data_IF_049143631504
#
_entry.id   IF_049143631504
#
_cell.length_a   1.000
_cell.length_b   1.000
_cell.length_c   1.000
_cell.angle_alpha   90.00
_cell.angle_beta   90.00
_cell.angle_gamma   90.00
#
_symmetry.space_group_name_H-M   'P 1'
#
loop_
_entity.id
_entity.type
_entity.pdbx_description
1 polymer ?
#
# COMPACT_ATOMS: atom_id res chain seq x y z
N UNK A 1 -8.14 -42.58 18.74
CA UNK A 1 -6.88 -42.03 18.82
C UNK A 1 -6.27 -41.91 16.98
N UNK A 2 -6.92 -41.53 16.12
CA UNK A 2 -6.65 -41.62 15.12
C UNK A 2 -5.86 -39.91 14.89
N UNK A 3 -4.11 -40.45 14.79
CA UNK A 3 -3.73 -39.20 14.53
C UNK A 3 -3.88 -39.02 13.11
N UNK A 4 -4.64 -38.05 12.26
CA UNK A 4 -4.52 -37.53 11.05
C UNK A 4 -3.25 -36.69 10.58
N UNK A 5 -2.40 -37.47 9.78
CA UNK A 5 -1.72 -37.52 8.86
C UNK A 5 -1.50 -36.76 8.04
N UNK A 6 -1.51 -35.15 7.62
CA UNK A 6 -1.79 -35.07 6.62
C UNK A 6 -0.16 -34.81 5.63
N UNK A 7 -0.04 -35.63 4.93
CA UNK A 7 1.14 -35.56 3.94
C UNK A 7 1.06 -34.86 2.67
N UNK A 8 1.87 -33.98 2.63
CA UNK A 8 2.11 -32.74 1.36
C UNK A 8 2.78 -33.32 0.77
N UNK A 9 2.66 -33.42 -0.48
CA UNK A 9 3.73 -34.18 -1.50
C UNK A 9 3.65 -32.75 -2.74
N UNK A 10 4.97 -32.50 -3.03
CA UNK A 10 5.00 -31.66 -3.99
C UNK A 10 5.65 -32.20 -5.01
N UNK A 11 4.95 -32.05 -6.22
CA UNK A 11 5.04 -32.57 -7.50
C UNK A 11 5.69 -31.18 -8.30
N UNK A 12 7.40 -31.55 -9.14
CA UNK A 12 7.60 -31.15 -9.77
C UNK A 12 7.27 -31.98 -11.38
N UNK A 13 6.32 -31.35 -11.89
CA UNK A 13 6.20 -31.86 -13.34
C UNK A 13 6.74 -31.10 -14.50
N UNK A 14 7.25 -31.09 -15.29
CA UNK A 14 7.70 -30.81 -16.29
C UNK A 14 6.68 -31.47 -17.78
N UNK A 15 6.19 -30.64 -18.36
CA UNK A 15 5.49 -30.93 -19.77
C UNK A 15 6.70 -30.52 -21.12
N UNK A 16 6.48 -31.43 -21.49
CA UNK A 16 7.48 -32.08 -23.12
C UNK A 16 6.43 -32.40 -23.82
N UNK A 17 6.13 -31.37 -24.95
CA UNK A 17 5.78 -31.68 -26.15
C UNK A 17 5.95 -33.08 -27.10
N UNK A 18 6.94 -33.60 -26.70
CA UNK A 18 7.91 -34.76 -27.27
C UNK A 18 7.93 -36.02 -26.55
N UNK A 19 7.37 -36.85 -27.23
CA UNK A 19 7.13 -38.17 -26.73
C UNK A 19 8.35 -39.12 -27.40
N UNK A 20 9.74 -38.54 -27.10
CA UNK A 20 10.80 -39.32 -27.30
C UNK A 20 11.34 -39.24 -25.61
N UNK A 21 11.62 -40.57 -25.21
CA UNK A 21 11.98 -41.34 -23.64
C UNK A 21 14.04 -40.34 -23.60
N UNK A 22 13.60 -39.54 -23.85
CA UNK A 22 14.82 -38.39 -23.15
C UNK A 22 14.87 -38.41 -21.31
N UNK A 23 15.49 -38.88 -21.33
CA UNK A 23 15.94 -38.87 -19.27
C UNK A 23 17.08 -37.66 -19.54
N UNK A 24 16.04 -36.69 -18.74
CA UNK A 24 16.51 -35.60 -17.82
C UNK A 24 17.38 -35.41 -17.24
N UNK A 25 18.70 -35.32 -17.11
CA UNK A 25 19.72 -35.39 -15.81
C UNK A 25 19.55 -33.81 -15.64
N UNK A 26 19.08 -33.07 -14.81
CA UNK A 26 19.25 -31.62 -14.53
C UNK A 26 18.85 -31.51 -12.86
N UNK A 27 19.30 -30.85 -12.37
CA UNK A 27 19.22 -30.31 -11.12
C UNK A 27 18.41 -29.39 -10.41
N UNK A 28 17.22 -29.41 -10.21
CA UNK A 28 16.64 -28.49 -9.40
C UNK A 28 16.93 -27.87 -8.20
N UNK A 29 16.90 -26.64 -8.13
CA UNK A 29 17.27 -25.93 -6.98
C UNK A 29 15.58 -25.24 -5.95
N UNK A 30 15.39 -25.80 -5.15
CA UNK A 30 14.14 -25.19 -4.71
C UNK A 30 14.66 -24.48 -3.43
N UNK A 31 14.68 -23.45 -3.16
CA UNK A 31 14.79 -22.47 -2.13
C UNK A 31 14.03 -21.78 -1.71
N UNK A 32 13.67 -21.25 -0.39
CA UNK A 32 12.15 -20.85 0.59
C UNK A 32 11.09 -21.47 0.13
N UNK A 33 10.53 -22.85 0.61
CA UNK A 33 9.69 -23.74 0.87
C UNK A 33 8.96 -22.55 2.05
N UNK A 34 7.88 -22.24 2.13
CA UNK A 34 7.00 -22.16 3.47
C UNK A 34 5.92 -22.25 3.54
N UNK A 35 5.37 -23.41 4.31
CA UNK A 35 3.82 -23.91 4.91
C UNK A 35 3.51 -22.62 5.56
N UNK A 36 2.41 -21.83 5.27
CA UNK A 36 2.18 -21.53 6.41
C UNK A 36 0.84 -21.93 6.91
N UNK A 37 0.68 -22.29 8.29
CA UNK A 37 -0.35 -22.82 8.46
C UNK A 37 -2.04 -22.05 8.33
N UNK A 38 -2.83 -22.24 7.68
CA UNK A 38 -3.92 -21.01 7.40
C UNK A 38 -5.09 -21.30 8.33
N UNK A 39 -5.32 -20.20 9.23
CA UNK A 39 -5.89 -20.29 10.59
C UNK A 39 -7.85 -20.17 10.16
N UNK A 40 -8.48 -20.83 10.77
CA UNK A 40 -9.55 -20.99 10.39
C UNK A 40 -10.52 -19.74 9.69
N UNK A 41 -10.11 -18.47 10.13
CA UNK A 41 -10.65 -17.64 9.38
C UNK A 41 -9.76 -16.80 8.34
N UNK A 42 -8.84 -17.53 8.00
CA UNK A 42 -8.30 -17.74 6.11
C UNK A 42 -9.42 -18.36 5.52
N UNK A 43 -10.08 -19.49 5.51
CA UNK A 43 -10.42 -20.14 5.23
C UNK A 43 -12.31 -19.90 4.55
N UNK A 44 -12.58 -18.83 4.85
CA UNK A 44 -13.30 -18.11 4.27
C UNK A 44 -13.18 -16.94 3.71
N UNK A 45 -11.70 -16.59 2.95
CA UNK A 45 -11.57 -15.98 1.42
C UNK A 45 -11.04 -16.61 0.71
N UNK A 46 -11.44 -16.61 -0.62
CA UNK A 46 -10.80 -16.89 -1.97
C UNK A 46 -10.21 -16.18 -2.67
N UNK A 47 -8.42 -15.76 -2.46
CA UNK A 47 -7.61 -15.75 -3.40
C UNK A 47 -8.22 -15.14 -4.59
N UNK A 48 -8.23 -13.75 -5.39
CA UNK A 48 -9.40 -13.21 -6.34
C UNK A 48 -8.16 -12.58 -7.04
N UNK A 49 -7.09 -11.97 -6.67
CA UNK A 49 -6.08 -11.11 -7.44
C UNK A 49 -4.55 -11.11 -6.40
N UNK A 50 -3.34 -11.18 -6.63
CA UNK A 50 -2.71 -10.98 -5.80
C UNK A 50 -1.45 -10.58 -7.10
N UNK A 51 0.06 -9.78 -6.27
CA UNK A 51 1.22 -9.51 -7.07
C UNK A 51 1.97 -9.53 -6.20
N UNK A 52 2.90 -11.02 -6.49
CA UNK A 52 3.85 -11.56 -5.23
C UNK A 52 5.33 -10.91 -5.60
N UNK A 53 5.13 -9.85 -6.85
CA UNK A 53 6.04 -9.18 -6.95
C UNK A 53 7.46 -10.44 -7.87
N UNK A 54 7.49 -10.93 -7.77
CA UNK A 54 8.08 -12.20 -8.54
C UNK A 54 9.07 -11.78 -9.77
N UNK A 55 8.27 -11.44 -10.64
CA UNK A 55 8.72 -10.82 -12.06
C UNK A 55 9.99 -10.03 -12.34
N UNK A 56 10.55 -9.97 -13.20
CA UNK A 56 11.78 -9.22 -13.31
C UNK A 56 11.52 -7.73 -13.34
N UNK A 57 10.12 -7.44 -13.67
CA UNK A 57 9.80 -5.79 -13.98
C UNK A 57 8.35 -5.95 -13.55
N UNK A 58 7.60 -4.45 -13.10
CA UNK A 58 6.81 -4.60 -12.49
C UNK A 58 5.43 -4.59 -13.54
N UNK A 59 4.35 -5.41 -13.11
CA UNK A 59 3.40 -5.49 -14.68
C UNK A 59 2.17 -4.72 -15.32
N UNK A 60 2.72 -4.08 -16.21
CA UNK A 60 2.25 -2.72 -16.69
C UNK A 60 0.89 -2.91 -16.77
N UNK A 61 0.07 -3.93 -16.65
CA UNK A 61 -1.42 -4.27 -16.94
C UNK A 61 -1.81 -4.36 -15.80
N UNK A 62 -1.33 -4.79 -14.37
CA UNK A 62 -1.60 -4.13 -13.37
C UNK A 62 -1.55 -2.97 -12.43
N UNK A 63 -0.14 -2.48 -13.04
CA UNK A 63 0.74 -1.41 -12.04
C UNK A 63 0.65 0.37 -13.18
N UNK A 64 0.14 0.92 -12.78
CA UNK A 64 0.70 2.41 -13.38
C UNK A 64 1.61 3.30 -12.16
N UNK A 65 1.67 4.72 -12.48
CA UNK A 65 2.80 5.54 -12.16
C UNK A 65 2.16 7.00 -11.99
N UNK A 66 2.10 7.53 -10.21
CA UNK A 66 1.53 8.41 -9.84
C UNK A 66 3.41 9.56 -10.72
N UNK A 67 3.18 10.47 -11.54
CA UNK A 67 4.66 11.11 -11.97
C UNK A 67 4.60 13.07 -11.43
N UNK A 68 5.77 13.50 -10.64
CA UNK A 68 5.86 14.82 -10.61
C UNK A 68 5.69 15.14 -9.38
N UNK A 69 5.16 15.98 -8.65
CA UNK A 69 4.82 16.60 -7.84
C UNK A 69 3.25 16.71 -7.24
N UNK A 70 2.75 15.75 -6.87
CA UNK A 70 1.70 15.65 -6.26
C UNK A 70 0.64 16.02 -5.28
N UNK A 71 1.36 15.80 -3.91
CA UNK A 71 0.74 16.64 -3.14
C UNK A 71 1.74 17.71 -1.89
N UNK A 72 0.62 18.70 -1.70
CA UNK A 72 1.03 19.94 -0.78
C UNK A 72 2.64 20.71 -0.46
N UNK A 73 3.06 19.79 0.91
CA UNK A 73 4.40 20.55 0.82
C UNK A 73 5.46 19.39 1.48
N UNK A 74 5.11 18.35 0.60
CA UNK A 74 5.56 16.99 0.38
C UNK A 74 7.41 17.39 -0.70
N UNK A 75 8.02 16.90 -0.10
CA UNK A 75 9.70 17.14 -0.64
C UNK A 75 10.46 16.31 -1.47
N UNK A 76 9.34 15.39 -2.31
CA UNK A 76 9.71 14.43 -3.41
C UNK A 76 9.24 14.94 -4.47
N UNK A 77 9.67 14.09 -5.77
CA UNK A 77 9.45 13.87 -7.20
C UNK A 77 8.84 12.62 -7.59
N UNK A 78 8.06 12.28 -7.82
CA UNK A 78 7.90 10.87 -8.08
C UNK A 78 7.78 10.85 -10.02
N UNK A 79 8.58 9.60 -9.53
CA UNK A 79 9.53 9.22 -10.92
C UNK A 79 8.92 7.76 -11.01
N UNK A 80 8.93 6.84 -12.41
CA UNK A 80 8.86 6.11 -12.46
C UNK A 80 10.55 5.17 -13.47
N UNK A 81 11.42 5.86 -12.39
CA UNK A 81 13.03 5.53 -13.27
C UNK A 81 12.71 4.41 -12.32
N UNK A 82 13.92 3.46 -12.67
CA UNK A 82 14.30 2.19 -11.42
C UNK A 82 15.14 2.31 -10.85
N UNK A 83 15.58 3.56 -10.74
CA UNK A 83 16.10 3.90 -9.06
C UNK A 83 15.29 4.34 -8.01
N UNK A 84 14.36 4.47 -8.46
CA UNK A 84 12.96 4.65 -7.31
C UNK A 84 11.76 3.99 -7.31
N UNK A 85 11.97 2.58 -8.30
CA UNK A 85 10.90 2.36 -8.66
C UNK A 85 11.23 0.41 -9.04
N UNK A 86 11.47 -0.20 -8.91
CA UNK A 86 12.15 -1.41 -9.21
C UNK A 86 11.57 -3.22 -8.37
N UNK A 87 11.92 -3.95 -8.73
CA UNK A 87 11.51 -5.04 -8.23
C UNK A 87 13.02 -5.34 -8.35
N UNK A 88 13.29 -6.05 -6.64
CA UNK A 88 14.16 -6.90 -5.82
C UNK A 88 14.33 -7.60 -5.23
N UNK A 89 14.39 -9.31 -5.28
CA UNK A 89 14.89 -10.24 -4.46
C UNK A 89 13.13 -10.75 -4.32
N UNK A 90 12.11 -10.67 -4.87
CA UNK A 90 10.71 -10.70 -4.81
C UNK A 90 9.71 -9.78 -3.99
N UNK A 91 10.30 -8.09 -4.26
CA UNK A 91 9.95 -7.29 -3.65
C UNK A 91 9.87 -6.06 -4.54
N UNK A 92 8.31 -5.70 -4.33
CA UNK A 92 8.41 -4.28 -4.80
C UNK A 92 9.09 -3.11 -4.18
N UNK A 93 10.36 -2.55 -4.69
CA UNK A 93 10.83 -1.40 -3.98
C UNK A 93 10.55 -0.13 -4.38
N UNK A 94 10.43 0.60 -3.67
CA UNK A 94 10.11 1.77 -3.40
C UNK A 94 10.83 2.93 -3.06
N UNK A 95 12.41 3.19 -3.45
CA UNK A 95 13.47 4.07 -2.87
C UNK A 95 13.29 6.00 -3.10
N UNK A 96 13.69 6.43 -1.92
CA UNK A 96 13.84 7.71 -2.23
C UNK A 96 15.56 7.96 -2.70
N UNK A 97 15.62 8.97 -3.53
CA UNK A 97 16.92 8.96 -3.58
C UNK A 97 17.29 10.59 -4.08
N UNK A 98 18.43 11.52 -3.91
CA UNK A 98 18.71 12.62 -4.09
C UNK A 98 17.76 13.27 -5.84
N UNK A 99 17.47 14.07 -5.73
CA UNK A 99 16.97 14.42 -6.81
C UNK A 99 18.54 15.80 -7.02
N UNK A 100 18.30 16.13 -8.43
CA UNK A 100 19.60 16.40 -9.26
C UNK A 100 19.72 18.05 -8.80
N UNK A 101 20.63 18.37 -8.11
CA UNK A 101 20.72 20.53 -7.63
C UNK A 101 20.15 21.34 -8.76
N UNK A 102 19.79 20.97 -10.20
CA UNK A 102 19.57 21.75 -11.34
C UNK A 102 18.30 21.25 -11.91
N UNK A 103 17.70 20.21 -10.89
CA UNK A 103 16.22 19.72 -11.02
C UNK A 103 15.36 20.19 -9.99
N UNK A 104 16.02 20.86 -8.73
CA UNK A 104 15.22 20.96 -7.89
C UNK A 104 14.66 22.11 -7.72
N UNK A 105 13.43 22.29 -6.78
CA UNK A 105 12.50 23.67 -7.24
C UNK A 105 11.44 23.72 -5.57
N UNK A 106 10.71 25.10 -5.15
CA UNK A 106 10.50 25.15 -4.44
C UNK A 106 8.70 25.00 -4.57
N UNK A 107 8.43 24.72 -3.48
CA UNK A 107 6.63 24.23 -3.06
C UNK A 107 6.11 25.19 -2.44
N UNK A 108 5.09 25.76 -2.12
CA UNK A 108 4.59 26.44 -1.43
C UNK A 108 2.67 26.68 -1.20
N UNK A 109 2.49 26.19 0.48
CA UNK A 109 1.37 25.93 0.71
C UNK A 109 0.82 26.92 2.14
N UNK A 110 0.28 27.56 1.94
CA UNK A 110 0.14 28.85 2.91
C UNK A 110 1.35 30.14 2.37
N UNK A 111 1.55 29.83 4.10
CA UNK A 111 3.00 30.92 4.43
C UNK A 111 4.06 29.80 4.30
N UNK A 112 4.22 28.66 4.15
CA UNK A 112 5.25 27.70 3.77
C UNK A 112 5.52 27.25 2.33
N UNK A 113 7.13 27.99 2.49
CA UNK A 113 7.65 27.20 0.97
C UNK A 113 8.88 26.14 1.96
N UNK A 114 8.66 25.08 0.78
CA UNK A 114 9.56 23.65 0.69
C UNK A 114 10.64 23.08 -0.51
N UNK A 115 11.47 22.51 0.03
CA UNK A 115 12.44 22.76 -1.42
C UNK A 115 11.87 21.58 -1.44
N UNK A 116 12.22 20.66 -3.26
CA UNK A 116 11.37 19.28 -3.43
C UNK A 116 13.06 19.02 -4.01
N UNK A 117 13.92 17.86 -2.62
CA UNK A 117 14.97 17.81 -3.29
C UNK A 117 15.62 16.34 -3.29
N UNK A 118 14.44 15.33 -3.71
CA UNK A 118 14.10 14.09 -3.27
C UNK A 118 13.43 13.73 -4.84
N UNK A 119 13.76 12.51 -4.76
CA UNK A 119 13.31 11.83 -5.89
C UNK A 119 12.46 10.35 -5.59
N UNK A 120 11.35 10.10 -5.67
CA UNK A 120 10.71 8.50 -5.24
C UNK A 120 9.61 8.00 -6.28
N UNK A 121 9.31 7.22 -5.22
CA UNK A 121 8.01 6.68 -6.02
C UNK A 121 6.82 6.53 -5.81
N UNK A 122 5.56 6.56 -6.55
CA UNK A 122 4.33 6.16 -6.55
C UNK A 122 3.90 4.93 -7.50
N UNK A 123 3.01 3.85 -6.89
CA UNK A 123 2.53 2.91 -7.87
C UNK A 123 0.99 2.64 -8.19
N UNK A 124 0.37 2.35 -8.67
CA UNK A 124 -1.33 2.51 -8.52
C UNK A 124 -1.79 1.60 -9.26
N UNK A 125 -3.01 1.21 -8.76
CA UNK A 125 -4.08 0.25 -10.41
C UNK A 125 -5.15 0.81 -10.63
N UNK A 126 -4.65 2.39 -10.30
CA UNK A 126 -5.82 3.09 -11.35
C UNK A 126 -6.40 2.91 -12.58
N UNK A 127 -7.68 2.77 -13.23
CA UNK A 127 -7.56 2.02 -14.13
C UNK A 127 -7.22 0.99 -14.73
N UNK A 128 -6.51 0.22 -14.09
CA UNK A 128 -6.56 -0.82 -14.27
C UNK A 128 -6.95 -2.31 -13.55
N UNK A 129 -7.00 -2.09 -12.35
CA UNK A 129 -7.52 -3.38 -11.05
C UNK A 129 -8.53 -2.66 -10.00
N UNK A 130 -9.68 -2.51 -9.96
CA UNK A 130 -10.59 -2.23 -9.27
C UNK A 130 -11.04 -3.27 -8.25
N UNK A 131 -11.32 -3.22 -6.49
CA UNK A 131 -11.51 -3.84 -5.68
C UNK A 131 -13.00 -3.04 -5.29
N UNK A 132 -13.44 -3.96 -4.75
CA UNK A 132 -15.05 -3.73 -3.86
C UNK A 132 -15.08 -4.40 -2.57
N UNK A 133 -15.15 -4.23 -1.81
CA UNK A 133 -15.31 -5.15 -0.13
C UNK A 133 -13.74 -6.61 -0.42
N UNK A 134 -14.26 -8.05 0.57
CA UNK A 134 -13.09 -8.36 0.57
C UNK A 134 -12.10 -8.09 1.88
N UNK A 135 -10.90 -8.56 1.60
CA UNK A 135 -9.55 -8.61 2.27
C UNK A 135 -8.84 -8.46 1.82
N UNK A 136 -8.24 -7.00 1.66
CA UNK A 136 -7.23 -6.58 1.46
C UNK A 136 -5.85 -6.42 2.10
N UNK A 137 -4.72 -6.97 1.69
CA UNK A 137 -3.44 -7.13 2.65
C UNK A 137 -2.10 -6.68 1.80
N UNK A 138 -1.37 -6.08 2.24
CA UNK A 138 0.35 -6.33 2.12
C UNK A 138 1.02 -6.45 3.25
N UNK A 139 2.07 -7.21 2.63
CA UNK A 139 3.44 -7.59 3.27
C UNK A 139 4.37 -7.00 3.34
N UNK A 140 4.42 -5.98 3.83
CA UNK A 140 6.10 -5.43 3.86
C UNK A 140 7.35 -4.85 4.97
N UNK A 141 8.17 -4.08 4.75
CA UNK A 141 9.03 -3.70 5.45
C UNK A 141 9.20 -2.27 4.99
N UNK A 142 8.70 -1.20 6.07
CA UNK A 142 8.81 -0.05 6.57
C UNK A 142 10.04 0.79 6.42
N UNK A 143 10.24 2.29 5.29
CA UNK A 143 11.20 3.01 5.69
C UNK A 143 11.37 3.41 7.05
N UNK A 144 12.56 4.42 7.45
CA UNK A 144 12.82 4.66 8.80
C UNK A 144 12.98 6.28 8.21
N UNK A 145 12.97 7.07 9.08
CA UNK A 145 14.06 8.52 8.69
C UNK A 145 13.16 9.47 9.29
N UNK A 146 13.41 10.76 9.68
CA UNK A 146 12.62 11.48 9.74
C UNK A 146 11.67 12.17 8.67
N UNK A 147 10.24 12.57 9.10
CA UNK A 147 9.58 12.51 8.26
C UNK A 147 9.12 11.73 7.18
N UNK A 148 9.53 10.36 6.66
CA UNK A 148 9.82 9.87 5.86
C UNK A 148 7.95 9.49 5.76
N UNK A 149 7.29 9.10 4.82
CA UNK A 149 5.91 8.78 4.29
C UNK A 149 5.09 7.76 3.79
N UNK A 150 5.46 7.27 3.73
CA UNK A 150 5.59 5.29 3.53
C UNK A 150 3.66 5.48 3.38
N UNK A 151 2.58 4.79 2.46
CA UNK A 151 1.20 4.64 2.50
C UNK A 151 1.10 3.80 1.47
N UNK A 152 0.19 3.01 2.23
CA UNK A 152 -0.92 1.82 1.80
C UNK A 152 -1.84 2.29 2.11
N UNK A 153 -3.10 2.81 0.83
CA UNK A 153 -3.78 3.02 0.72
C UNK A 153 -4.52 2.80 -0.61
N UNK A 154 -6.11 3.51 -0.43
CA UNK A 154 -7.02 2.67 -1.37
C UNK A 154 -8.15 4.41 -1.99
N UNK A 155 -8.32 4.85 -3.08
CA UNK A 155 -9.04 6.15 -3.22
C UNK A 155 -9.91 5.32 -4.51
N UNK A 156 -11.32 6.00 -4.46
CA UNK A 156 -12.31 5.71 -5.35
C UNK A 156 -12.16 5.56 -6.88
N UNK A 157 -12.34 4.68 -7.98
CA UNK A 157 -11.79 4.17 -8.95
C UNK A 157 -12.48 5.33 -10.31
N UNK A 158 -13.29 6.11 -9.95
CA UNK A 158 -13.69 7.13 -10.81
C UNK A 158 -12.96 8.85 -9.94
N UNK A 159 -11.81 8.67 -9.25
CA UNK A 159 -11.24 9.59 -8.91
C UNK A 159 -10.67 10.45 -10.18
N UNK A 160 -10.64 11.88 -10.25
CA UNK A 160 -9.98 12.82 -11.04
C UNK A 160 -9.01 13.34 -9.90
N UNK A 161 -7.32 13.35 -10.49
CA UNK A 161 -6.61 14.30 -9.93
C UNK A 161 -6.85 16.12 -10.25
N UNK A 162 -7.26 16.39 -11.33
CA UNK A 162 -7.50 17.75 -11.85
C UNK A 162 -8.45 18.21 -11.51
N UNK A 163 -9.62 17.43 -10.90
CA UNK A 163 -10.71 18.01 -10.01
C UNK A 163 -11.64 18.57 -10.89
N UNK A 164 -11.54 17.91 -11.95
CA UNK A 164 -12.81 18.14 -13.17
C UNK A 164 -13.90 16.79 -12.48
N UNK A 165 -14.36 17.88 -11.97
CA UNK A 165 -16.35 16.62 -11.47
C UNK A 165 -16.66 16.01 -12.80
N UNK A 166 -16.50 17.02 -13.65
CA UNK A 166 -17.16 16.23 -14.98
C UNK A 166 -16.74 15.30 -15.57
N UNK A 167 -15.42 15.00 -15.38
CA UNK A 167 -15.22 13.59 -15.79
C UNK A 167 -15.13 12.78 -14.98
N UNK A 168 -15.13 12.99 -13.41
CA UNK A 168 -15.01 12.27 -12.54
C UNK A 168 -15.22 13.05 -10.89
N UNK A 169 -14.56 12.24 -9.73
CA UNK A 169 -15.01 12.47 -8.27
C UNK A 169 -13.97 13.14 -7.78
N UNK A 170 -13.82 14.14 -7.34
CA UNK A 170 -12.83 15.00 -6.59
C UNK A 170 -12.52 14.39 -5.65
N UNK A 171 -11.45 14.96 -4.64
CA UNK A 171 -11.34 14.31 -3.19
C UNK A 171 -11.90 15.40 -2.27
N UNK A 172 -12.72 15.31 -0.75
CA UNK A 172 -12.90 13.79 -0.83
C UNK A 172 -14.06 12.77 -0.99
N UNK A 173 -14.86 13.06 -1.90
CA UNK A 173 -15.79 12.63 -2.38
C UNK A 173 -15.84 11.52 -2.57
N UNK A 174 -14.93 10.99 -3.45
CA UNK A 174 -13.86 9.62 -3.74
C UNK A 174 -14.36 8.74 -2.96
N UNK A 175 -13.94 8.71 -1.99
CA UNK A 175 -13.29 8.17 -0.89
C UNK A 175 -12.14 7.75 -0.37
N UNK A 176 -11.50 7.49 0.61
CA UNK A 176 -10.05 7.18 1.04
C UNK A 176 -9.88 6.39 1.97
N UNK A 177 -9.32 5.14 1.88
CA UNK A 177 -8.95 4.24 2.54
C UNK A 177 -7.62 4.16 3.27
N UNK A 178 -7.03 4.73 4.30
CA UNK A 178 -5.49 4.13 4.19
C UNK A 178 -5.43 3.43 5.13
N UNK A 179 -4.93 2.19 4.63
CA UNK A 179 -4.14 1.01 5.33
C UNK A 179 -3.31 0.85 6.04
N UNK A 180 -2.70 1.72 5.90
CA UNK A 180 -1.20 1.92 6.37
C UNK A 180 -0.25 3.50 5.51
N UNK A 181 -0.57 3.81 7.18
CA UNK A 181 0.51 5.13 7.07
C UNK A 181 1.93 5.49 7.92
N UNK A 182 2.77 5.62 7.65
CA UNK A 182 3.72 5.69 8.57
C UNK A 182 3.86 7.19 8.83
N UNK A 183 4.08 7.90 9.87
CA UNK A 183 5.38 9.18 9.77
C UNK A 183 6.60 8.77 10.46
N UNK A 184 7.37 8.81 10.08
CA UNK A 184 9.04 8.58 10.57
C UNK A 184 9.10 9.37 11.77
N UNK A 185 10.10 8.83 12.60
CA UNK A 185 10.36 9.85 13.90
C UNK A 185 11.25 11.23 13.43
N UNK A 186 11.09 12.23 13.90
CA UNK A 186 10.70 13.70 14.09
C UNK A 186 9.96 14.32 14.33
N UNK A 187 9.42 15.74 13.61
CA UNK A 187 8.00 16.60 14.29
C UNK A 187 6.95 16.05 14.43
N UNK A 188 5.91 15.23 13.51
CA UNK A 188 4.49 15.02 13.82
C UNK A 188 4.82 13.39 14.33
N UNK A 189 5.82 12.60 13.50
CA UNK A 189 5.71 11.12 14.23
C UNK A 189 6.28 11.36 15.85
N UNK A 190 7.20 12.46 16.25
CA UNK A 190 8.02 12.46 17.36
C UNK A 190 9.01 11.86 17.45
N UNK A 191 9.00 10.58 18.98
CA UNK A 191 10.16 9.77 19.03
C UNK A 191 9.59 8.19 19.27
N UNK A 192 8.36 7.85 18.39
CA UNK A 192 7.71 7.07 18.48
C UNK A 192 6.92 6.80 16.79
N UNK A 193 7.72 7.77 15.88
CA UNK A 193 7.20 7.63 14.68
C UNK A 193 7.42 6.43 14.10
N UNK A 194 8.56 5.58 13.70
CA UNK A 194 8.86 4.50 13.74
C UNK A 194 7.60 2.84 14.36
N UNK A 195 7.45 3.51 15.23
CA UNK A 195 6.37 2.03 15.68
C UNK A 195 4.97 2.46 15.67
N UNK A 196 5.10 3.68 14.67
CA UNK A 196 3.55 3.73 14.76
C UNK A 196 2.63 4.11 13.28
N UNK A 197 1.73 2.91 13.26
CA UNK A 197 1.12 3.26 11.86
C UNK A 197 -0.10 3.70 12.06
N UNK A 198 -0.95 4.63 11.24
CA UNK A 198 -2.08 5.29 11.50
C UNK A 198 -3.18 4.25 10.07
N UNK A 199 -4.02 4.41 10.20
CA UNK A 199 -5.40 3.64 9.80
C UNK A 199 -6.38 5.06 9.71
N UNK A 200 -7.07 5.16 8.43
CA UNK A 200 -7.71 6.37 8.29
C UNK A 200 -8.66 5.90 7.65
N UNK A 201 -9.86 6.95 7.45
CA UNK A 201 -11.03 6.55 6.49
C UNK A 201 -11.51 8.08 6.35
N UNK A 202 -11.49 8.25 5.17
CA UNK A 202 -11.55 10.03 4.59
C UNK A 202 -13.06 10.03 3.48
N UNK A 203 -13.80 10.77 3.84
CA UNK A 203 -15.47 10.82 2.92
C UNK A 203 -15.82 12.16 3.13
N UNK A 204 -16.54 12.57 2.00
CA UNK A 204 -16.80 14.03 1.52
C UNK A 204 -18.15 13.77 2.82
N UNK A 205 -18.79 15.14 3.15
CA UNK A 205 -19.72 15.58 3.80
C UNK A 205 -20.83 15.83 2.95
N UNK A 206 -22.06 15.43 3.03
CA UNK A 206 -23.17 16.08 2.39
C UNK A 206 -23.24 17.59 1.93
N UNK A 207 -23.65 17.68 0.57
CA UNK A 207 -23.16 18.49 -0.34
C UNK A 207 -24.44 19.43 -0.38
N UNK A 208 -24.13 20.30 0.30
CA UNK A 208 -24.70 21.70 0.52
C UNK A 208 -23.63 22.94 1.14
N UNK A 209 -22.50 22.38 1.37
CA UNK A 209 -20.93 23.00 1.57
C UNK A 209 -19.85 21.83 1.14
N UNK A 210 -20.01 22.38 -0.32
CA UNK A 210 -18.90 22.07 -1.02
C UNK A 210 -17.24 22.01 -0.41
N UNK A 211 -17.03 20.66 0.03
CA UNK A 211 -15.56 19.98 0.49
C UNK A 211 -15.39 20.06 2.24
N UNK A 212 -16.71 19.42 2.72
CA UNK A 212 -16.81 19.57 4.14
C UNK A 212 -16.07 17.89 3.66
N UNK A 213 -15.04 17.94 4.90
CA UNK A 213 -14.23 16.87 5.28
C UNK A 213 -14.74 16.21 6.61
N UNK A 214 -15.19 14.71 5.92
CA UNK A 214 -15.43 14.16 7.30
C UNK A 214 -14.00 12.96 7.43
N UNK A 215 -13.04 12.63 8.11
CA UNK A 215 -12.13 11.50 8.42
C UNK A 215 -12.07 11.04 10.26
N UNK A 216 -11.93 9.98 9.63
CA UNK A 216 -12.03 9.20 11.19
C UNK A 216 -10.57 8.30 11.20
N UNK A 217 -9.48 8.64 12.00
CA UNK A 217 -7.93 7.84 12.49
C UNK A 217 -8.31 7.81 13.34
N UNK A 218 -7.09 6.86 13.32
CA UNK A 218 -6.46 6.49 14.89
C UNK A 218 -4.85 5.98 14.21
N UNK A 219 -4.44 5.56 15.89
CA UNK A 219 -2.82 4.96 15.05
C UNK A 219 -2.55 3.34 16.02
N UNK A 220 -2.14 2.45 15.68
CA UNK A 220 -1.53 1.66 16.39
C UNK A 220 -0.27 1.84 17.04
N UNK A 221 0.21 1.22 17.82
CA UNK A 221 1.80 1.30 18.21
C UNK A 221 2.01 -0.42 18.75
N UNK A 222 3.52 -0.48 17.73
CA UNK A 222 3.73 -1.65 18.05
C UNK A 222 4.38 -1.87 19.63
N UNK A 223 3.97 -3.05 20.17
CA UNK A 223 4.39 -3.06 21.82
C UNK A 223 6.05 -3.39 21.90
N UNK A 224 6.51 -4.12 21.07
CA UNK A 224 8.37 -3.63 21.05
C UNK A 224 8.49 -3.66 19.40
N UNK A 225 10.11 -3.46 19.45
CA UNK A 225 10.86 -3.17 18.39
C UNK A 225 10.20 -1.94 17.15
N UNK A 226 10.12 -1.73 16.18
CA UNK A 226 9.71 -0.78 14.69
C UNK A 226 9.24 -1.35 13.70
N UNK A 227 8.38 -0.91 13.12
CA UNK A 227 8.13 -1.33 11.84
C UNK A 227 9.07 -1.55 10.47
N UNK A 228 10.24 -1.11 10.84
CA UNK A 228 11.71 -1.16 9.83
C UNK A 228 12.21 -2.26 10.07
N UNK A 229 12.21 -2.72 11.38
CA UNK A 229 13.48 -4.30 11.42
C UNK A 229 12.74 -5.35 11.00
N UNK A 230 11.34 -5.41 10.15
CA UNK A 230 10.83 -6.92 10.28
C UNK A 230 9.72 -6.00 8.71
N UNK A 231 9.67 -7.35 7.93
CA UNK A 231 8.29 -6.93 7.50
C UNK A 231 6.96 -7.74 8.70
N UNK A 232 5.89 -6.88 7.95
CA UNK A 232 4.82 -6.68 8.99
C UNK A 232 3.70 -6.80 7.66
N UNK A 233 2.49 -7.54 8.03
CA UNK A 233 1.12 -7.83 7.34
C UNK A 233 0.02 -6.57 7.87
N UNK A 234 -0.26 -5.65 6.89
CA UNK A 234 -1.15 -4.39 7.25
C UNK A 234 -2.08 -4.67 6.16
N UNK A 235 -3.65 -4.82 6.93
CA UNK A 235 -4.57 -5.28 5.48
C UNK A 235 -6.00 -4.46 6.34
N UNK A 236 -7.48 -4.80 5.40
CA UNK A 236 -8.50 -4.04 5.41
C UNK A 236 -9.16 -5.96 5.59
N UNK A 237 -10.31 -6.22 6.35
CA UNK A 237 -11.65 -6.72 6.32
C UNK A 237 -12.63 -5.56 5.74
N UNK A 238 -13.29 -5.66 5.08
CA UNK A 238 -13.90 -4.39 4.42
C UNK A 238 -15.65 -5.61 3.98
N UNK A 239 -16.55 -4.78 4.31
CA UNK A 239 -18.01 -5.01 4.02
C UNK A 239 -18.81 -3.84 4.21
N UNK A 240 -19.80 -4.05 3.12
CA UNK A 240 -20.79 -2.92 3.28
C UNK A 240 -21.34 -2.04 4.48
N UNK A 241 -20.25 -1.20 4.84
CA UNK A 241 -20.53 -0.33 5.66
C UNK A 241 -19.63 -0.63 6.93
N UNK A 242 -18.54 -1.37 7.02
CA UNK A 242 -17.68 -2.07 7.92
C UNK A 242 -16.54 -1.81 7.35
N UNK A 243 -15.36 -1.96 8.14
CA UNK A 243 -14.00 -2.15 7.82
C UNK A 243 -12.97 -2.06 8.85
N UNK A 244 -12.78 -2.91 8.52
CA UNK A 244 -11.93 -3.89 10.45
C UNK A 244 -10.17 -3.68 9.89
N UNK A 245 -9.18 -3.11 10.56
CA UNK A 245 -7.89 -2.80 10.31
C UNK A 245 -7.14 -3.64 10.70
N UNK A 246 -6.31 -4.48 10.37
CA UNK A 246 -5.30 -5.39 11.13
C UNK A 246 -3.68 -5.20 10.92
N UNK A 247 -3.14 -5.18 11.81
CA UNK A 247 -1.51 -5.42 11.97
C UNK A 247 -1.05 -6.74 12.41
N UNK A 248 -0.65 -7.52 11.13
CA UNK A 248 -0.17 -8.97 11.55
C UNK A 248 -1.30 -9.46 11.76
N UNK A 249 -1.99 -10.81 12.83
CA UNK A 249 -3.20 -11.01 12.69
C UNK A 249 -3.90 -10.39 13.87
N UNK A 250 -3.39 -9.47 14.21
CA UNK A 250 -4.50 -8.44 14.76
C UNK A 250 -5.17 -7.04 14.56
N UNK A 251 -6.66 -7.32 15.02
CA UNK A 251 -7.77 -6.75 14.79
C UNK A 251 -7.08 -5.22 15.22
N UNK A 252 -6.77 -4.37 14.78
CA UNK A 252 -6.14 -2.82 15.68
C UNK A 252 -6.94 -2.13 15.30
N UNK A 253 -8.39 -1.75 14.53
CA UNK A 253 -9.14 -1.01 14.29
C UNK A 253 -10.25 -1.92 13.77
N UNK A 254 -11.74 -1.07 14.00
CA UNK A 254 -12.39 -1.14 13.66
C UNK A 254 -13.92 0.19 13.14
N UNK A 255 -13.94 -0.12 11.92
CA UNK A 255 -14.84 1.52 12.04
C UNK A 255 -16.39 0.56 11.44
N UNK A 256 -17.47 0.81 12.20
CA UNK A 256 -19.12 0.46 11.45
C UNK A 256 -19.34 2.14 11.11
N UNK A 257 -20.17 2.54 9.91
CA UNK A 257 -20.53 3.28 9.22
C UNK A 257 -22.10 2.82 8.69
N UNK A 258 -22.59 1.90 8.91
CA UNK A 258 -23.22 1.18 8.20
C UNK A 258 -24.92 2.24 8.39
N UNK A 259 -24.95 3.09 9.06
CA UNK A 259 -25.86 4.26 9.49
C UNK A 259 -25.20 5.76 8.97
N UNK A 260 -23.98 5.56 8.51
CA UNK A 260 -23.83 6.51 8.06
C UNK A 260 -23.58 7.07 5.90
N UNK A 261 -25.03 7.46 6.05
CA UNK A 261 -25.17 7.50 4.41
C UNK A 261 -23.94 8.33 3.28
N UNK A 262 -23.87 9.03 3.93
CA UNK A 262 -22.27 9.76 3.49
C UNK A 262 -21.32 9.01 2.91
N UNK A 263 -20.73 8.19 3.74
CA UNK A 263 -19.94 7.09 4.17
C UNK A 263 -19.87 6.08 3.47
N UNK A 264 -21.14 5.62 2.92
CA UNK A 264 -21.51 4.71 2.32
C UNK A 264 -21.64 5.24 0.60
N UNK A 265 -21.96 6.33 0.37
CA UNK A 265 -21.85 6.73 -1.02
C UNK A 265 -20.03 7.00 -1.21
N UNK A 266 -19.43 7.27 -0.45
CA UNK A 266 -18.10 7.57 -0.51
C UNK A 266 -17.32 6.35 -0.95
N UNK A 267 -17.28 5.55 0.05
CA UNK A 267 -16.48 4.29 0.83
C UNK A 267 -16.96 3.08 -0.26
N UNK A 268 -18.08 2.53 -0.27
CA UNK A 268 -18.62 1.18 -0.59
C UNK A 268 -19.19 1.93 -1.91
N UNK A 269 -17.62 1.95 -2.55
CA UNK A 269 -17.51 1.73 -4.26
C UNK A 269 -16.30 1.15 -4.76
N UNK A 270 -16.01 0.58 -6.06
CA UNK A 270 -14.80 0.41 -6.63
C UNK A 270 -13.73 1.42 -6.16
N UNK A 271 -12.47 1.06 -5.28
CA UNK A 271 -11.51 1.57 -5.56
C UNK A 271 -10.06 1.13 -6.09
N UNK A 272 -9.33 1.49 -6.39
CA UNK A 272 -7.89 1.16 -6.64
C UNK A 272 -7.10 0.95 -5.53
N UNK A 273 -6.18 0.75 -5.55
CA UNK A 273 -4.35 0.46 -4.79
C UNK A 273 -3.70 1.30 -4.98
N UNK A 274 -3.03 2.16 -4.05
CA UNK A 274 -1.40 3.06 -4.30
C UNK A 274 -0.81 2.74 -2.95
N UNK A 275 0.65 2.28 -3.85
CA UNK A 275 1.60 2.93 -2.70
C UNK A 275 2.44 3.67 -3.23
N UNK A 276 3.11 4.51 -2.08
CA UNK A 276 4.01 5.83 -2.36
C UNK A 276 4.85 6.06 -1.51
N UNK A 277 6.28 6.22 -1.20
CA UNK A 277 7.12 6.76 -0.02
C UNK A 277 7.47 8.42 -0.85
N UNK A 278 6.42 9.18 -0.05
CA UNK A 278 6.29 10.51 0.20
C UNK A 278 7.44 10.77 1.36
N UNK A 279 8.01 11.89 1.64
CA UNK A 279 9.24 12.37 1.78
C UNK A 279 8.97 13.96 2.45
N UNK A 280 8.50 14.21 3.85
CA UNK A 280 8.15 15.83 4.12
C UNK A 280 6.48 15.31 3.86
N UNK A 281 6.03 16.87 4.38
CA UNK A 281 4.42 16.66 3.93
C UNK A 281 3.89 18.03 4.83
N UNK A 282 2.88 18.42 4.64
CA UNK A 282 2.07 19.31 5.37
C UNK A 282 2.08 18.60 7.27
N UNK A 283 1.54 17.56 7.14
CA UNK A 283 1.38 16.61 8.48
C UNK A 283 2.74 16.07 8.65
N UNK A 284 3.56 15.36 8.00
CA UNK A 284 4.87 14.75 8.31
C UNK A 284 5.85 15.84 9.07
N UNK A 285 5.27 17.07 8.30
CA UNK A 285 6.58 18.24 8.78
C UNK A 285 7.70 18.40 7.82
N UNK A 286 8.76 18.89 7.70
CA UNK A 286 10.18 18.91 6.64
C UNK A 286 10.58 17.60 6.71
N UNK A 287 10.87 16.84 5.34
CA UNK A 287 11.79 15.96 5.32
C UNK A 287 12.98 16.19 6.02
N UNK A 288 13.62 14.82 6.52
CA UNK A 288 15.37 15.00 7.01
C UNK A 288 15.90 14.86 6.39
N UNK A 289 17.44 14.98 6.62
CA UNK A 289 18.67 15.21 5.70
C UNK A 289 18.88 13.51 5.41
N UNK A 290 19.40 13.25 4.64
CA UNK A 290 19.96 12.08 4.39
C UNK A 290 19.24 10.86 4.46
N UNK A 291 17.90 11.19 3.74
CA UNK A 291 16.76 10.33 3.48
C UNK A 291 17.25 9.39 1.51
N UNK A 292 18.12 9.83 1.27
CA UNK A 292 18.87 9.01 -0.05
C UNK A 292 18.73 7.58 0.66
N UNK A 293 18.66 6.55 -0.37
CA UNK A 293 18.70 5.19 -0.38
C UNK A 293 17.69 4.46 0.94
N UNK A 294 16.70 5.33 1.57
CA UNK A 294 15.73 4.54 2.19
C UNK A 294 14.21 4.07 0.94
N UNK A 295 14.04 2.64 1.84
CA UNK A 295 13.31 1.89 0.83
C UNK A 295 12.24 1.80 1.56
N UNK A 296 11.18 1.41 0.82
CA UNK A 296 9.93 0.86 1.19
C UNK A 296 9.77 -0.51 0.10
N UNK A 297 9.58 -1.80 1.23
CA UNK A 297 10.21 -2.69 0.79
C UNK A 297 8.67 -3.42 0.58
N UNK A 298 7.95 -3.87 -0.10
CA UNK A 298 6.60 -4.58 -0.34
C UNK A 298 6.81 -6.18 -0.67
N UNK A 299 7.07 -7.14 -0.20
CA UNK A 299 6.78 -8.54 -0.48
C UNK A 299 5.72 -9.18 -1.47
N UNK A 300 4.72 -8.38 -1.22
CA UNK A 300 3.06 -9.17 -1.94
C UNK A 300 1.75 -7.76 -1.16
N UNK A 301 0.92 -7.64 -2.12
CA UNK A 301 -0.17 -7.24 -2.00
C UNK A 301 -1.36 -8.85 -2.80
N UNK A 302 -2.26 -8.71 -1.85
CA UNK A 302 -3.18 -9.52 -2.10
C UNK A 302 -5.08 -9.14 -2.28
N UNK A 303 -5.73 -9.75 -2.70
CA UNK A 303 -7.21 -9.03 -2.63
C UNK A 303 -7.79 -10.35 -2.66
N UNK A 304 -8.26 -11.00 -1.89
CA UNK A 304 -9.20 -12.26 -1.71
C UNK A 304 -11.19 -11.93 -1.25
N UNK A 305 -11.99 -12.38 -1.31
CA UNK A 305 -13.40 -12.59 -1.16
C UNK A 305 -13.69 -13.31 -0.64
N UNK A 306 -15.13 -13.45 -0.04
CA UNK A 306 -15.49 -14.31 0.75
C UNK A 306 -16.43 -14.79 -0.70
N UNK A 307 -16.78 -16.22 -0.37
CA UNK A 307 -17.75 -16.95 -1.45
C UNK A 307 -19.30 -16.54 -0.12
N UNK A 308 -20.06 -15.25 -1.45
CA UNK A 308 -21.57 -15.14 -1.07
C UNK A 308 -22.38 -16.18 -1.30
#
# INVERSE_FOLDING_TARGET
NGKNSTDLTVCFMKWTESTSDATYKGKVFVDNVSLTEVTNEDENYNLVWADEFNESELDKKNWGYELGHIRGLEQQHYTNSKDNVYLEDGNLVIKATNRKTEDQYEVTQGDTTRKVIYDSGSVRTHGKQEFLYGRIEMKAKLPKGQAVFPAFWTLGSDFHLDGNIAQGIGWPDSGEIDIMELIGNGTAGGVNGNKQVYQTLHYGTNGEDDGKYAGHGTCYTLPSGIFNDDYHVFGINWSKGKIEWYVDDQIVRTVDYSDDQRALECIDRPQYIEFNLALGGAWPGAAGENLAGTKFEVDYVRYARNEQ
#
